data_IF_965366617521
#
_entry.id   IF_965366617521
#
_cell.length_a   1.000
_cell.length_b   1.000
_cell.length_c   1.000
_cell.angle_alpha   90.00
_cell.angle_beta   90.00
_cell.angle_gamma   90.00
#
_symmetry.space_group_name_H-M   'P 1'
#
loop_
_entity.id
_entity.type
_entity.pdbx_description
1 polymer ?
#
# COMPACT_ATOMS: atom_id res chain seq x y z
N UNK A 1 -24.72 -5.43 -4.16
CA UNK A 1 -23.29 -6.90 -4.70
C UNK A 1 -23.86 -7.66 -4.27
N UNK A 2 -24.46 -7.96 -2.95
CA UNK A 2 -24.24 -9.19 -2.24
C UNK A 2 -25.59 -10.05 -2.98
N UNK A 3 -26.91 -9.19 -3.74
CA UNK A 3 -27.52 -10.00 -4.35
C UNK A 3 -28.02 -9.91 -5.67
N UNK A 4 -26.39 -9.73 -6.42
CA UNK A 4 -25.99 -9.75 -7.91
C UNK A 4 -25.36 -10.65 -8.19
N UNK A 5 -24.49 -10.98 -6.95
CA UNK A 5 -23.09 -12.06 -7.30
C UNK A 5 -23.42 -12.95 -7.40
N UNK A 6 -22.49 -13.85 -8.32
CA UNK A 6 -22.46 -15.32 -8.47
C UNK A 6 -21.41 -16.10 -8.05
N UNK A 7 -21.61 -17.29 -7.64
CA UNK A 7 -19.88 -17.93 -7.05
C UNK A 7 -18.87 -17.78 -7.99
N UNK A 8 -19.59 -18.31 -9.38
CA UNK A 8 -18.25 -18.03 -10.61
C UNK A 8 -17.75 -17.07 -10.82
N UNK A 9 -17.62 -15.76 -10.08
CA UNK A 9 -17.59 -14.63 -10.26
C UNK A 9 -16.19 -14.70 -9.27
N UNK A 10 -15.28 -13.62 -9.95
CA UNK A 10 -13.93 -13.03 -9.25
C UNK A 10 -14.46 -12.01 -8.40
N UNK A 11 -13.93 -11.37 -7.54
CA UNK A 11 -13.81 -9.92 -7.19
C UNK A 11 -12.06 -9.66 -6.60
N UNK A 12 -11.92 -8.98 -7.54
CA UNK A 12 -10.05 -8.11 -6.85
C UNK A 12 -10.81 -7.06 -6.65
N UNK A 13 -9.57 -6.65 -5.26
CA UNK A 13 -9.64 -5.65 -5.19
C UNK A 13 -8.38 -4.96 -5.47
N UNK A 14 -7.89 -3.86 -5.84
CA UNK A 14 -7.01 -3.24 -6.83
C UNK A 14 -7.08 -1.53 -6.50
N UNK A 15 -5.92 -1.15 -5.96
CA UNK A 15 -5.15 -1.91 -5.08
C UNK A 15 -5.99 -2.56 -3.58
N UNK A 16 -5.45 -3.81 -3.08
CA UNK A 16 -6.15 -3.60 -1.10
C UNK A 16 -5.70 -3.21 -0.33
N UNK A 17 -4.33 -2.43 -0.23
CA UNK A 17 -3.86 -1.95 0.16
C UNK A 17 -3.65 -2.61 1.71
N UNK A 18 -4.02 -2.41 2.97
CA UNK A 18 -4.56 -2.92 3.85
C UNK A 18 -5.05 -3.67 4.55
N UNK A 19 -5.26 -4.65 4.04
CA UNK A 19 -6.05 -5.44 4.72
C UNK A 19 -7.73 -5.51 3.55
N UNK A 20 -7.68 -4.58 2.72
CA UNK A 20 -8.83 -4.73 1.60
C UNK A 20 -9.73 -5.97 1.64
N UNK A 21 -8.50 -7.05 0.83
CA UNK A 21 -9.16 -8.23 0.64
C UNK A 21 -10.01 -9.36 2.26
N UNK A 22 -9.30 -9.04 3.14
CA UNK A 22 -9.59 -9.36 3.93
C UNK A 22 -11.05 -8.77 5.11
N UNK A 23 -11.31 -7.68 4.86
CA UNK A 23 -12.54 -6.97 4.97
C UNK A 23 -13.47 -7.43 4.04
N UNK A 24 -13.41 -7.74 2.68
CA UNK A 24 -14.08 -8.15 1.66
C UNK A 24 -14.82 -9.27 1.98
N UNK A 25 -13.79 -10.31 2.33
CA UNK A 25 -14.22 -12.01 2.92
C UNK A 25 -14.33 -11.66 4.02
N UNK A 26 -14.45 -10.96 5.10
CA UNK A 26 -15.29 -10.72 6.49
C UNK A 26 -16.68 -10.39 6.04
N UNK A 27 -17.23 -9.79 4.84
CA UNK A 27 -18.04 -9.22 4.45
C UNK A 27 -19.12 -9.92 3.84
N UNK A 28 -17.98 -11.05 2.85
CA UNK A 28 -18.66 -11.99 1.68
C UNK A 28 -19.15 -13.58 2.67
N UNK A 29 -18.43 -13.18 3.87
CA UNK A 29 -18.87 -14.59 4.81
C UNK A 29 -19.91 -14.56 5.06
N UNK A 30 -20.74 -13.39 5.43
CA UNK A 30 -22.40 -13.00 6.22
C UNK A 30 -23.07 -13.65 4.53
N UNK A 31 -23.08 -13.87 3.82
CA UNK A 31 -23.78 -13.95 2.57
C UNK A 31 -22.88 -15.22 2.19
N UNK A 32 -24.00 -16.92 1.70
CA UNK A 32 -24.03 -17.83 1.41
C UNK A 32 -23.53 -17.92 -0.49
N UNK A 33 -23.76 -17.23 -0.60
CA UNK A 33 -23.19 -17.24 -2.59
C UNK A 33 -22.03 -16.20 -2.26
N UNK A 34 -21.95 -15.00 -1.66
CA UNK A 34 -20.65 -14.81 -1.86
C UNK A 34 -19.52 -14.94 -1.09
N UNK A 35 -19.70 -15.90 -0.37
CA UNK A 35 -18.75 -16.41 0.38
C UNK A 35 -17.63 -17.65 -0.08
N UNK A 36 -18.39 -17.96 -1.16
CA UNK A 36 -17.58 -19.00 -2.17
C UNK A 36 -16.94 -18.19 -3.10
N UNK A 37 -17.21 -17.22 -3.33
CA UNK A 37 -16.34 -15.89 -4.22
C UNK A 37 -14.98 -16.03 -4.19
N UNK A 38 -14.32 -16.24 -5.29
CA UNK A 38 -12.85 -15.90 -4.93
C UNK A 38 -12.29 -14.44 -4.84
N UNK A 39 -11.56 -14.09 -4.15
CA UNK A 39 -11.62 -13.00 -3.86
C UNK A 39 -9.78 -12.33 -4.41
N UNK A 40 -9.22 -11.84 -4.95
CA UNK A 40 -8.27 -11.18 -5.61
C UNK A 40 -7.69 -9.98 -4.74
N UNK A 41 -6.28 -9.53 -4.55
CA UNK A 41 -5.95 -8.40 -4.05
C UNK A 41 -4.39 -8.67 -4.76
N UNK A 42 -4.52 -6.94 -5.45
CA UNK A 42 -3.06 -6.40 -6.17
C UNK A 42 -2.59 -5.56 -5.00
N UNK A 43 -1.10 -6.05 -4.97
CA UNK A 43 -0.27 -5.04 -3.89
C UNK A 43 -0.25 -3.51 -4.72
N UNK A 44 -0.97 -3.07 -5.36
CA UNK A 44 -0.45 -1.73 -6.53
C UNK A 44 -1.78 -1.49 -7.45
N UNK A 45 -1.86 -0.29 -8.29
CA UNK A 45 -2.40 -0.51 -9.48
C UNK A 45 -1.49 -0.42 -10.46
N UNK A 46 -2.11 -0.79 -11.85
CA UNK A 46 -1.27 -1.22 -12.92
C UNK A 46 -0.84 0.07 -13.45
N UNK A 47 -1.34 1.03 -12.70
CA UNK A 47 -1.23 2.82 -13.98
C UNK A 47 -1.05 3.36 -12.89
N UNK A 48 0.52 4.94 -12.68
CA UNK A 48 0.24 5.74 -12.08
C UNK A 48 -0.69 6.99 -12.87
N UNK A 49 -1.73 7.37 -12.48
CA UNK A 49 -2.45 7.98 -13.06
C UNK A 49 -3.18 9.29 -12.05
N UNK A 50 -3.50 10.17 -12.96
CA UNK A 50 -4.50 11.20 -12.51
C UNK A 50 -5.53 11.45 -12.76
N UNK A 51 -6.79 11.84 -12.19
CA UNK A 51 -7.77 12.48 -12.83
C UNK A 51 -7.83 13.85 -12.87
N UNK A 52 -8.23 14.51 -14.59
CA UNK A 52 -7.97 15.41 -14.82
C UNK A 52 -9.00 17.00 -14.51
N UNK A 53 -9.75 15.34 -15.56
CA UNK A 53 -11.49 16.12 -15.03
C UNK A 53 -12.56 14.95 -15.41
N UNK A 54 -13.94 15.37 -15.00
CA UNK A 54 -14.85 13.90 -15.25
C UNK A 54 -14.44 13.45 -16.23
N UNK A 55 -13.90 12.04 -16.44
CA UNK A 55 -13.79 11.00 -17.86
C UNK A 55 -12.43 11.20 -18.19
N UNK A 56 -11.83 12.33 -18.15
CA UNK A 56 -10.44 12.13 -18.86
C UNK A 56 -9.09 12.16 -17.46
N UNK A 57 -8.84 10.85 -18.01
CA UNK A 57 -7.32 10.20 -16.69
C UNK A 57 -6.22 10.87 -17.63
N UNK A 58 -4.90 11.28 -16.66
CA UNK A 58 -3.49 11.12 -17.19
C UNK A 58 -2.50 9.95 -16.79
N UNK A 59 -2.26 9.26 -17.72
CA UNK A 59 -1.67 8.58 -17.27
C UNK A 59 0.23 8.68 -17.24
N UNK A 60 0.25 8.67 -16.45
CA UNK A 60 1.91 9.35 -16.30
C UNK A 60 2.65 7.85 -16.71
N UNK A 61 1.89 6.69 -16.13
CA UNK A 61 2.81 5.53 -15.84
C UNK A 61 2.40 3.82 -16.16
N UNK A 62 2.39 3.11 -16.62
CA UNK A 62 1.91 1.64 -17.03
C UNK A 62 3.14 0.95 -16.39
N UNK A 63 2.50 0.29 -15.31
CA UNK A 63 3.90 -0.29 -14.64
C UNK A 63 3.86 -1.84 -15.58
N UNK A 64 5.57 -1.39 -15.18
CA UNK A 64 6.39 -3.05 -16.21
C UNK A 64 6.56 -4.10 -16.08
N UNK A 65 6.39 -3.98 -14.39
CA UNK A 65 6.20 -5.27 -13.75
C UNK A 65 6.10 -5.09 -12.10
N UNK A 66 6.32 -6.20 -10.97
CA UNK A 66 5.71 -6.17 -10.22
C UNK A 66 5.16 -5.93 -9.34
N UNK A 67 3.76 -6.23 -10.27
CA UNK A 67 1.70 -6.51 -9.78
C UNK A 67 1.68 -7.50 -9.37
N UNK A 68 2.07 -7.46 -7.73
CA UNK A 68 1.69 -8.64 -6.87
C UNK A 68 0.31 -9.01 -6.52
N UNK A 69 0.01 -10.71 -7.23
CA UNK A 69 -1.43 -10.66 -7.20
C UNK A 69 -1.61 -11.74 -5.87
N UNK A 70 -2.03 -11.72 -5.37
CA UNK A 70 -2.84 -13.11 -4.62
C UNK A 70 -4.20 -13.01 -4.55
N UNK A 71 -4.71 -14.35 -3.51
CA UNK A 71 -6.14 -14.30 -3.76
C UNK A 71 -6.81 -15.19 -2.13
N UNK A 72 -7.59 -14.88 -1.63
CA UNK A 72 -8.47 -15.99 -0.77
C UNK A 72 -9.60 -16.82 -1.40
N UNK A 73 -9.14 -17.63 -1.34
CA UNK A 73 -8.36 -18.59 -1.12
C UNK A 73 -7.15 -18.51 -1.90
N UNK A 74 -5.99 -18.84 -1.39
CA UNK A 74 -4.43 -19.17 -2.16
C UNK A 74 -4.36 -19.94 -3.37
N UNK A 75 -5.47 -21.18 -2.72
CA UNK A 75 -5.58 -22.16 -4.02
C UNK A 75 -6.18 -21.97 -5.42
N UNK A 76 -7.09 -20.44 -5.25
CA UNK A 76 -7.34 -19.78 -6.80
C UNK A 76 -6.48 -18.78 -7.41
N UNK A 77 -5.54 -18.61 -6.64
CA UNK A 77 -4.24 -18.04 -7.17
C UNK A 77 -3.31 -17.89 -8.61
N UNK A 78 -3.60 -19.55 -9.30
CA UNK A 78 -3.09 -20.04 -10.23
C UNK A 78 -4.33 -19.51 -11.75
N UNK A 79 -5.20 -19.66 -10.64
CA UNK A 79 -6.80 -19.61 -11.93
C UNK A 79 -6.45 -17.98 -12.37
N UNK A 80 -6.38 -17.23 -11.29
CA UNK A 80 -6.92 -16.13 -11.36
C UNK A 80 -5.41 -15.20 -12.33
N UNK A 81 -4.31 -15.36 -11.48
CA UNK A 81 -3.49 -15.09 -12.11
C UNK A 81 -3.35 -15.00 -13.93
N UNK A 82 -3.63 -16.44 -14.14
CA UNK A 82 -3.47 -16.58 -15.60
C UNK A 82 -4.47 -15.95 -16.67
N UNK A 83 -5.69 -15.47 -15.74
CA UNK A 83 -6.83 -14.13 -16.54
C UNK A 83 -6.15 -12.63 -16.33
N UNK A 84 -5.61 -12.20 -15.10
CA UNK A 84 -5.12 -11.04 -15.13
C UNK A 84 -4.00 -10.63 -15.59
N UNK A 85 -2.97 -11.77 -15.95
CA UNK A 85 -1.76 -11.64 -16.43
C UNK A 85 -2.33 -11.27 -17.80
N UNK A 86 -3.29 -11.66 -18.32
CA UNK A 86 -3.24 -11.65 -20.19
C UNK A 86 -4.10 -10.12 -20.33
N UNK A 87 -4.42 -9.20 -19.50
CA UNK A 87 -4.55 -7.89 -19.46
C UNK A 87 -2.87 -7.13 -18.46
N UNK A 88 -2.48 -7.65 -17.70
CA UNK A 88 -1.15 -7.25 -16.93
C UNK A 88 0.03 -7.96 -16.96
N UNK A 89 0.72 -7.94 -18.04
CA UNK A 89 1.60 -9.22 -18.32
C UNK A 89 2.54 -9.09 -17.26
N UNK A 90 2.28 -7.52 -16.78
CA UNK A 90 3.73 -7.44 -15.56
C UNK A 90 3.40 -8.09 -13.84
N UNK A 91 2.41 -8.72 -13.75
CA UNK A 91 2.00 -9.49 -12.83
C UNK A 91 3.05 -10.39 -12.49
N UNK A 92 3.18 -10.71 -10.90
CA UNK A 92 3.10 -11.82 -10.13
C UNK A 92 2.75 -12.75 -9.12
N UNK A 93 2.85 -13.34 -8.77
CA UNK A 93 1.94 -14.81 -7.41
C UNK A 93 2.90 -13.97 -6.29
N UNK A 94 2.14 -13.76 -5.69
CA UNK A 94 2.59 -13.66 -4.59
C UNK A 94 1.85 -15.15 -3.62
N UNK A 95 2.92 -14.86 -1.87
CA UNK A 95 2.72 -15.69 -1.48
C UNK A 95 1.07 -15.77 -0.44
N UNK A 96 0.81 -14.68 0.06
CA UNK A 96 -0.53 -14.62 0.55
C UNK A 96 -0.65 -13.18 0.53
N UNK A 97 -1.60 -12.79 1.48
CA UNK A 97 -2.10 -11.64 1.09
C UNK A 97 -1.52 -10.30 2.25
N UNK A 98 -0.66 -11.25 2.98
CA UNK A 98 0.55 -10.09 3.32
C UNK A 98 1.63 -9.81 2.77
N UNK A 99 1.96 -10.40 1.93
CA UNK A 99 2.50 -10.22 0.80
C UNK A 99 3.02 -9.02 -0.06
N UNK A 100 1.48 -9.05 -0.26
CA UNK A 100 0.50 -7.99 -0.97
C UNK A 100 0.16 -6.39 -0.37
N UNK A 101 0.13 -6.74 1.17
CA UNK A 101 -0.05 -5.58 1.71
C UNK A 101 1.50 -5.18 1.79
N UNK A 102 2.10 -5.63 2.31
CA UNK A 102 3.66 -5.55 3.08
C UNK A 102 4.61 -4.55 1.74
N UNK A 103 4.17 -5.40 0.40
CA UNK A 103 4.96 -4.59 -0.90
C UNK A 103 3.98 -3.50 -1.35
N UNK A 104 3.09 -2.87 -1.05
CA UNK A 104 2.66 -1.66 -0.96
C UNK A 104 3.17 -0.88 -0.36
N UNK A 105 4.70 0.18 -1.09
CA UNK A 105 4.87 0.84 -0.32
C UNK A 105 4.67 2.35 0.11
N UNK A 106 3.57 2.65 -0.61
CA UNK A 106 3.12 4.15 -0.72
C UNK A 106 2.91 4.79 1.42
N UNK A 107 2.50 4.08 2.19
CA UNK A 107 2.69 4.33 3.33
C UNK A 107 3.95 4.42 4.21
N UNK A 108 5.22 3.96 3.03
CA UNK A 108 6.12 4.19 3.95
C UNK A 108 6.96 5.82 3.25
N UNK A 109 6.68 6.35 1.90
CA UNK A 109 7.11 7.51 1.31
C UNK A 109 6.08 8.55 1.71
N UNK A 110 5.04 8.63 1.26
CA UNK A 110 3.73 9.74 1.46
C UNK A 110 3.93 10.28 2.65
N UNK A 111 3.81 9.90 3.71
CA UNK A 111 3.59 10.04 5.01
C UNK A 111 4.81 11.41 5.23
N UNK A 112 6.24 10.35 5.29
CA UNK A 112 7.51 10.61 5.77
C UNK A 112 7.72 12.44 4.97
N UNK A 113 7.31 12.12 3.63
CA UNK A 113 7.34 13.25 2.80
C UNK A 113 6.51 14.58 2.70
N UNK A 114 5.04 14.04 3.34
CA UNK A 114 4.66 15.23 3.54
C UNK A 114 4.82 15.63 5.07
N UNK A 115 5.18 14.93 6.14
CA UNK A 115 5.32 15.44 7.35
C UNK A 115 6.76 16.41 7.34
N UNK A 116 7.76 15.74 6.40
CA UNK A 116 8.95 16.90 6.25
C UNK A 116 9.24 17.88 5.39
N UNK A 117 7.90 18.18 4.78
CA UNK A 117 7.62 19.43 4.10
C UNK A 117 6.68 19.76 4.52
N UNK A 118 5.74 20.03 5.89
CA UNK A 118 4.95 20.24 6.05
C UNK A 118 4.44 22.01 5.95
N UNK A 119 5.83 22.25 6.25
CA UNK A 119 5.50 24.29 6.44
C UNK A 119 5.91 24.56 5.00
N UNK A 120 6.45 23.83 3.93
CA UNK A 120 6.35 24.15 2.60
C UNK A 120 4.93 24.07 1.88
N UNK A 121 4.19 22.51 2.06
CA UNK A 121 3.07 22.83 1.82
C UNK A 121 2.16 23.73 2.28
N UNK A 122 1.93 24.08 3.22
CA UNK A 122 1.06 25.08 3.88
C UNK A 122 1.78 26.60 3.27
N UNK A 123 2.53 26.49 3.34
CA UNK A 123 3.30 28.14 2.80
C UNK A 123 2.78 28.49 1.19
N UNK A 124 3.51 27.28 0.36
CA UNK A 124 3.36 27.30 -0.94
C UNK A 124 1.72 27.09 -1.36
N UNK A 125 1.10 26.22 -0.95
CA UNK A 125 -0.31 25.19 -0.85
C UNK A 125 -0.07 24.67 -2.08
N UNK A 126 1.36 23.37 -1.70
CA UNK A 126 1.47 22.75 -2.67
C UNK A 126 2.32 23.28 -3.76
N UNK A 127 2.43 24.43 -4.34
CA UNK A 127 3.19 24.78 -5.42
C UNK A 127 4.79 24.28 -5.27
N UNK A 128 5.04 23.11 -5.60
CA UNK A 128 6.48 22.38 -5.45
C UNK A 128 6.00 21.21 -5.89
N UNK A 129 7.45 20.06 -6.01
CA UNK A 129 7.03 18.88 -7.10
C UNK A 129 7.94 18.33 -5.85
N UNK A 130 6.76 17.01 -6.05
CA UNK A 130 6.32 15.98 -4.41
C UNK A 130 7.31 15.50 -3.65
N UNK A 131 7.98 15.05 -5.06
CA UNK A 131 9.41 14.23 -4.89
C UNK A 131 10.28 14.20 -5.70
N UNK A 132 10.33 15.25 -6.63
CA UNK A 132 11.79 16.14 -7.40
C UNK A 132 12.36 16.82 -6.07
N UNK A 133 11.46 17.87 -5.71
CA UNK A 133 11.91 18.92 -4.56
C UNK A 133 11.98 18.37 -3.14
N UNK A 134 10.48 17.35 -2.95
CA UNK A 134 10.69 17.11 -1.63
C UNK A 134 11.13 16.13 -0.81
N UNK A 135 11.96 15.61 -1.79
CA UNK A 135 12.56 13.80 -1.65
C UNK A 135 14.07 14.52 -1.43
N UNK A 136 14.72 15.02 -0.49
CA UNK A 136 16.23 15.29 -0.04
C UNK A 136 17.08 14.19 0.37
N UNK A 137 18.18 14.26 -0.05
CA UNK A 137 19.27 13.05 1.15
C UNK A 137 19.09 12.47 2.35
N UNK A 138 18.38 13.88 3.38
CA UNK A 138 17.90 14.09 4.91
C UNK A 138 16.09 13.02 4.66
N UNK A 139 15.52 13.01 4.09
CA UNK A 139 13.76 12.54 3.74
C UNK A 139 14.22 11.46 3.26
N UNK A 140 15.44 10.89 2.43
CA UNK A 140 15.36 9.59 1.83
C UNK A 140 15.90 8.89 2.49
N UNK A 141 16.49 9.39 3.55
CA UNK A 141 17.34 8.22 4.79
C UNK A 141 16.22 7.62 5.79
N UNK A 142 15.11 8.90 6.19
CA UNK A 142 14.10 8.70 7.07
C UNK A 142 12.97 7.45 6.02
N UNK A 143 12.55 7.91 4.74
CA UNK A 143 12.32 6.78 3.97
C UNK A 143 12.67 5.53 4.17
N UNK A 144 14.18 5.07 3.96
CA UNK A 144 15.05 4.29 4.09
C UNK A 144 14.23 3.55 5.70
N UNK A 145 14.38 4.24 6.33
CA UNK A 145 14.53 3.82 8.11
C UNK A 145 13.31 3.23 7.89
N UNK A 146 12.29 4.22 7.39
CA UNK A 146 10.58 3.41 7.78
C UNK A 146 10.34 2.45 6.85
N UNK A 147 11.29 2.07 5.79
CA UNK A 147 10.70 1.15 4.99
C UNK A 147 11.95 -0.26 5.06
N UNK A 148 12.93 0.13 6.14
CA UNK A 148 13.44 -1.03 6.57
C UNK A 148 12.93 -2.14 8.02
N UNK A 149 11.75 -1.26 8.16
CA UNK A 149 10.70 -1.97 9.54
C UNK A 149 9.90 -2.52 8.52
N UNK A 150 9.34 -2.16 7.85
CA UNK A 150 8.26 -3.23 6.62
C UNK A 150 9.24 -4.31 6.15
N UNK A 151 10.29 -4.27 5.65
CA UNK A 151 11.10 -5.36 5.36
C UNK A 151 10.90 -6.15 6.79
N UNK A 152 11.60 -6.27 7.41
CA UNK A 152 11.88 -6.34 8.75
C UNK A 152 10.05 -7.18 8.96
N UNK A 153 9.08 -6.86 9.14
CA UNK A 153 8.04 -7.24 9.23
C UNK A 153 7.76 -8.66 8.08
N UNK A 154 8.24 -8.70 6.99
CA UNK A 154 7.92 -9.61 6.03
C UNK A 154 8.71 -10.84 6.27
N UNK A 155 10.45 -10.50 6.80
CA UNK A 155 11.18 -11.44 7.38
C UNK A 155 10.52 -12.63 8.16
N UNK A 156 9.92 -11.69 8.88
CA UNK A 156 9.52 -12.40 10.60
C UNK A 156 8.35 -13.58 10.15
N UNK A 157 7.25 -12.82 9.10
CA UNK A 157 6.03 -13.28 8.03
C UNK A 157 6.90 -14.51 7.45
N UNK A 158 7.99 -14.95 7.53
CA UNK A 158 9.07 -15.45 6.00
C UNK A 158 8.12 -15.46 4.99
N UNK A 159 8.41 -14.43 4.49
CA UNK A 159 7.54 -14.04 2.87
C UNK A 159 8.69 -12.72 2.50
N UNK A 160 9.27 -12.54 0.79
CA UNK A 160 10.06 -11.58 0.72
C UNK A 160 9.29 -10.32 0.34
N UNK A 161 9.87 -9.84 1.10
CA UNK A 161 9.14 -7.82 0.56
C UNK A 161 10.78 -7.07 0.27
N UNK A 162 10.35 -6.59 -0.81
CA UNK A 162 11.21 -5.93 -1.54
C UNK A 162 11.81 -4.74 -0.92
N UNK A 163 12.41 -3.84 -1.16
CA UNK A 163 13.05 -2.64 -0.47
C UNK A 163 11.90 -1.91 -1.46
N UNK A 164 11.24 -1.07 -0.92
CA UNK A 164 10.56 0.36 -2.36
C UNK A 164 11.19 0.93 -3.48
N UNK A 165 12.33 1.07 -3.33
CA UNK A 165 13.36 1.42 -4.81
C UNK A 165 13.46 0.67 -5.67
N UNK A 166 13.70 -0.78 -4.88
CA UNK A 166 14.34 -2.06 -5.51
C UNK A 166 12.76 -2.10 -6.36
N UNK A 167 11.59 -1.96 -5.83
CA UNK A 167 10.39 -2.37 -6.43
C UNK A 167 10.50 -1.11 -7.36
N UNK A 168 10.56 -0.25 -7.14
CA UNK A 168 10.16 1.36 -7.89
C UNK A 168 11.09 1.12 -9.29
N UNK A 169 12.37 0.58 -9.30
CA UNK A 169 12.72 0.14 -10.72
C UNK A 169 12.22 -0.89 -11.08
N UNK A 170 11.86 -2.26 -10.39
CA UNK A 170 10.86 -3.48 -11.17
C UNK A 170 10.32 -2.68 -12.13
N UNK A 171 8.89 -1.93 -11.17
CA UNK A 171 7.71 -1.13 -11.39
C UNK A 171 7.60 -0.47 -12.92
N UNK A 172 9.45 0.17 -12.94
CA UNK A 172 9.73 1.39 -13.95
C UNK A 172 9.63 2.64 -13.21
N UNK A 173 9.07 2.82 -11.97
CA UNK A 173 9.02 4.42 -11.63
C UNK A 173 10.55 4.81 -11.63
N UNK A 174 11.13 4.28 -11.22
CA UNK A 174 12.86 4.59 -10.90
C UNK A 174 14.15 3.94 -12.04
N UNK A 175 15.31 4.71 -12.12
CA UNK A 175 16.17 3.78 -12.71
C UNK A 175 17.30 3.73 -12.17
N UNK A 176 17.32 3.73 -10.76
CA UNK A 176 18.47 3.52 -9.95
C UNK A 176 17.05 3.35 -8.58
N UNK A 177 17.85 2.06 -7.53
CA UNK A 177 17.20 1.71 -6.68
C UNK A 177 17.87 2.34 -5.48
N UNK A 178 17.72 4.26 -5.37
CA UNK A 178 18.41 4.08 -4.33
C UNK A 178 17.48 5.71 -3.76
N UNK A 179 17.24 5.59 -2.26
CA UNK A 179 16.93 6.39 -1.60
C UNK A 179 16.82 8.07 -1.16
N UNK A 180 18.09 8.32 -1.51
CA UNK A 180 19.03 9.38 -1.35
C UNK A 180 18.29 10.54 -2.57
N UNK A 181 18.51 9.85 -3.71
CA UNK A 181 18.84 10.73 -4.89
C UNK A 181 17.75 10.02 -6.01
N UNK A 182 17.33 8.75 -5.95
CA UNK A 182 16.39 8.17 -6.72
C UNK A 182 15.37 8.35 -7.06
N UNK A 183 14.51 8.89 -6.15
CA UNK A 183 13.12 9.44 -6.28
C UNK A 183 13.25 10.84 -6.72
N UNK A 184 13.94 11.47 -6.57
CA UNK A 184 14.14 13.35 -7.13
C UNK A 184 14.55 12.98 -8.87
N UNK A 185 15.23 11.76 -9.36
CA UNK A 185 15.46 11.77 -10.96
C UNK A 185 14.50 10.59 -11.59
N UNK A 186 13.70 10.22 -10.95
CA UNK A 186 12.58 9.19 -11.12
C UNK A 186 11.78 9.53 -12.14
N UNK A 187 11.48 8.91 -13.42
CA UNK A 187 10.90 9.42 -14.54
C UNK A 187 9.64 9.47 -14.47
N UNK A 188 9.29 7.98 -13.78
CA UNK A 188 7.50 7.67 -13.14
C UNK A 188 6.96 8.93 -11.64
N UNK A 189 8.31 9.51 -11.32
CA UNK A 189 7.24 10.59 -10.50
C UNK A 189 7.43 11.97 -11.13
N UNK A 190 7.88 12.22 -11.76
CA UNK A 190 8.27 13.56 -12.83
C UNK A 190 7.03 14.34 -12.96
N UNK A 191 7.47 15.58 -12.39
CA UNK A 191 6.13 16.75 -12.77
C UNK A 191 5.14 16.34 -11.60
N UNK A 192 5.41 15.73 -10.35
CA UNK A 192 4.35 15.39 -9.52
C UNK A 192 4.27 16.62 -8.65
N UNK A 193 3.09 17.02 -8.25
CA UNK A 193 3.17 18.64 -8.10
C UNK A 193 2.59 18.04 -6.44
N UNK A 194 2.82 18.87 -5.33
CA UNK A 194 2.58 18.45 -3.61
C UNK A 194 0.69 18.94 -4.01
N UNK A 195 0.34 18.19 -2.74
CA UNK A 195 -0.85 18.68 -2.22
C UNK A 195 -1.04 19.96 -1.63
N UNK A 196 -2.11 20.60 -2.05
CA UNK A 196 -2.32 21.84 -1.16
C UNK A 196 -2.56 21.70 0.36
N UNK A 197 -2.76 21.21 0.62
CA UNK A 197 -2.94 21.00 2.36
C UNK A 197 -2.62 19.60 3.06
N UNK A 198 -2.45 19.37 4.59
CA UNK A 198 -1.97 18.43 5.18
C UNK A 198 -3.01 17.56 4.91
N UNK A 199 -4.04 17.52 5.13
CA UNK A 199 -5.61 17.15 5.78
C UNK A 199 -5.69 16.06 3.87
N UNK A 200 -5.47 15.10 3.81
CA UNK A 200 -4.71 14.42 2.05
C UNK A 200 -4.61 13.30 2.22
N UNK A 201 -4.98 12.12 1.20
CA UNK A 201 -4.73 11.07 1.67
C UNK A 201 -3.43 10.26 1.77
N UNK A 202 -2.42 10.75 1.52
CA UNK A 202 -0.49 10.63 2.30
C UNK A 202 -0.70 10.90 3.44
N UNK A 203 -1.58 11.18 4.46
CA UNK A 203 -2.00 10.92 5.97
C UNK A 203 -2.94 10.40 6.14
N UNK A 204 -4.27 10.57 5.83
CA UNK A 204 -5.04 9.95 6.10
C UNK A 204 -5.61 8.74 5.85
N UNK A 205 -5.07 8.39 4.97
CA UNK A 205 -4.99 6.91 4.21
C UNK A 205 -3.74 6.17 4.64
N UNK A 206 -3.19 6.46 4.32
CA UNK A 206 -1.65 6.14 4.08
C UNK A 206 -0.61 5.80 5.98
N UNK A 207 -1.02 7.11 6.88
CA UNK A 207 -0.81 6.74 8.01
C UNK A 207 -2.44 5.53 8.70
N UNK A 208 -3.23 5.70 8.61
CA UNK A 208 -4.77 5.63 9.16
C UNK A 208 -4.77 3.77 9.06
N UNK A 209 -4.57 3.50 7.50
CA UNK A 209 -4.50 2.23 7.31
C UNK A 209 -3.51 1.25 6.95
N UNK A 210 -1.74 2.06 6.28
CA UNK A 210 -0.94 1.30 6.02
C UNK A 210 -0.19 1.41 7.56
N UNK A 211 0.50 2.95 7.73
CA UNK A 211 1.51 2.35 8.83
C UNK A 211 1.11 1.91 10.17
N UNK A 212 -0.49 2.15 10.61
CA UNK A 212 -1.24 1.73 11.74
C UNK A 212 -1.36 0.14 11.89
N UNK A 213 -1.25 -0.10 10.58
CA UNK A 213 -1.89 -1.58 10.54
C UNK A 213 -0.14 -2.55 10.45
N UNK A 214 0.44 -2.12 9.69
CA UNK A 214 2.02 -2.37 9.86
C UNK A 214 2.67 -2.47 11.25
N UNK A 215 2.37 -1.30 12.15
CA UNK A 215 2.72 -1.34 13.80
C UNK A 215 2.10 -2.10 14.61
N UNK A 216 0.59 -2.62 14.27
CA UNK A 216 0.00 -3.53 15.16
C UNK A 216 0.33 -4.93 14.62
N UNK A 217 0.50 -5.23 13.47
CA UNK A 217 0.51 -6.14 12.97
C UNK A 217 2.32 -7.01 13.34
N UNK A 218 3.54 -5.60 13.42
CA UNK A 218 4.79 -5.87 13.75
C UNK A 218 4.88 -6.43 15.79
N UNK A 219 3.68 -5.67 16.63
CA UNK A 219 3.31 -6.20 17.48
C UNK A 219 3.22 -7.58 18.09
N UNK A 220 2.64 -7.55 17.21
CA UNK A 220 1.57 -9.16 17.23
C UNK A 220 2.74 -10.35 16.82
N UNK A 221 3.44 -9.84 15.88
CA UNK A 221 4.49 -10.62 15.90
C UNK A 221 5.88 -10.08 16.61
N UNK A 222 6.34 -9.71 17.89
CA UNK A 222 6.90 -9.63 18.68
C UNK A 222 7.99 -8.50 18.18
N UNK A 223 7.86 -7.90 17.40
CA UNK A 223 8.60 -6.73 16.77
C UNK A 223 8.43 -5.10 17.12
N UNK A 224 9.30 -4.30 17.42
CA UNK A 224 9.21 -3.05 17.77
C UNK A 224 9.48 -1.99 15.96
N UNK A 225 9.02 -0.94 16.15
CA UNK A 225 8.61 -0.28 14.57
C UNK A 225 8.80 1.11 14.86
N UNK A 226 10.37 1.23 15.37
CA UNK A 226 10.24 2.74 16.44
C UNK A 226 10.61 3.72 15.24
N UNK A 227 10.73 3.79 14.00
CA UNK A 227 10.12 4.95 12.82
C UNK A 227 9.35 4.89 12.01
N UNK A 228 8.43 3.67 12.45
CA UNK A 228 6.62 3.95 11.55
C UNK A 228 5.91 4.52 12.80
N UNK A 229 6.29 4.02 13.93
CA UNK A 229 5.37 4.56 15.05
C UNK A 229 5.98 6.12 15.77
N UNK A 230 7.00 6.53 15.02
CA UNK A 230 7.64 8.45 15.09
C UNK A 230 6.48 8.93 14.17
N UNK A 231 6.25 8.45 12.73
CA UNK A 231 6.26 8.73 12.18
C UNK A 231 3.86 8.85 12.11
N UNK A 232 3.87 7.90 12.72
CA UNK A 232 2.16 8.12 13.01
C UNK A 232 2.03 9.16 14.48
N UNK A 233 2.78 9.30 15.52
CA UNK A 233 2.61 9.77 16.29
C UNK A 233 2.91 11.21 15.50
N UNK A 234 4.04 11.77 14.94
CA UNK A 234 4.32 13.49 14.59
C UNK A 234 2.81 13.51 13.48
N UNK A 235 2.25 12.56 12.91
CA UNK A 235 0.95 13.01 12.16
C UNK A 235 0.19 12.78 12.89
N UNK A 236 0.26 12.24 14.24
CA UNK A 236 -1.47 12.70 14.72
C UNK A 236 -1.27 13.53 15.61
N UNK A 237 -0.05 14.62 16.16
CA UNK A 237 0.26 15.82 16.53
C UNK A 237 -0.44 16.45 15.33
N UNK A 238 0.33 16.67 14.36
CA UNK A 238 0.23 17.77 13.50
C UNK A 238 -1.50 17.90 12.60
N UNK A 239 -2.05 16.72 12.96
CA UNK A 239 -3.42 16.57 12.43
C UNK A 239 -4.59 16.89 13.47
N UNK A 240 -4.26 16.51 14.86
CA UNK A 240 -5.29 16.30 16.39
C UNK A 240 -6.07 15.21 15.84
N UNK A 241 -5.55 14.25 15.12
CA UNK A 241 -5.95 12.92 15.22
C UNK A 241 -5.24 11.85 16.14
N UNK A 242 -6.43 11.27 16.79
CA UNK A 242 -5.96 9.89 17.24
C UNK A 242 -6.15 8.52 16.15
N UNK A 243 -5.09 8.38 14.87
CA UNK A 243 -5.03 7.80 13.68
C UNK A 243 -5.04 6.02 14.36
N UNK A 244 -4.42 5.87 15.82
CA UNK A 244 -4.45 3.93 16.20
C UNK A 244 -6.05 4.38 16.76
N UNK A 245 -6.33 5.14 17.35
CA UNK A 245 -7.81 4.84 18.36
C UNK A 245 -8.64 5.02 17.13
N UNK A 246 -8.56 5.52 16.02
CA UNK A 246 -9.65 5.92 14.57
C UNK A 246 -9.17 4.71 13.49
N UNK A 247 -8.04 4.19 13.73
CA UNK A 247 -8.04 2.75 12.94
C UNK A 247 -9.02 1.12 13.21
N UNK A 248 -9.76 1.19 11.78
CA UNK A 248 -10.84 0.42 11.90
C UNK A 248 -9.96 -0.90 11.52
N UNK A 249 -9.12 -0.63 10.62
CA UNK A 249 -8.19 -1.96 9.80
C UNK A 249 -7.27 -2.11 10.21
N UNK A 250 -7.02 -2.83 11.22
CA UNK A 250 -5.89 -3.94 11.53
C UNK A 250 -6.80 -5.32 11.68
N UNK A 251 -5.85 -6.14 11.82
CA UNK A 251 -6.16 -7.67 11.84
C UNK A 251 -7.25 -7.90 13.07
N UNK A 252 -7.17 -7.38 14.27
CA UNK A 252 -8.42 -7.81 15.44
C UNK A 252 -9.37 -6.94 15.25
N UNK A 253 -9.75 -5.42 14.78
CA UNK A 253 -10.81 -5.39 14.39
C UNK A 253 -11.64 -5.61 13.20
N UNK A 254 -10.91 -6.40 11.91
CA UNK A 254 -11.15 -6.83 10.84
C UNK A 254 -11.60 -8.75 11.62
N UNK A 255 -11.42 -9.18 12.55
CA UNK A 255 -11.63 -9.77 13.11
C UNK A 255 -11.01 -11.40 12.80
N UNK A 256 -9.82 -11.05 12.61
CA UNK A 256 -8.58 -12.35 12.32
C UNK A 256 -7.30 -12.05 12.94
N UNK A 257 -6.58 -13.30 13.18
CA UNK A 257 -5.25 -12.92 13.64
C UNK A 257 -4.76 -13.37 12.59
N UNK A 258 -2.89 -13.47 13.03
CA UNK A 258 -1.77 -13.78 11.65
C UNK A 258 -2.11 -15.39 11.87
N UNK A 259 -2.49 -16.36 12.66
CA UNK A 259 -2.65 -17.72 12.33
C UNK A 259 -3.69 -17.59 11.34
N UNK A 260 -4.56 -17.24 11.44
CA UNK A 260 -6.49 -16.92 10.85
C UNK A 260 -5.72 -16.90 8.91
N UNK A 261 -4.89 -16.00 8.74
CA UNK A 261 -4.33 -15.32 7.78
C UNK A 261 -3.38 -16.09 6.81
N UNK A 262 -2.27 -16.41 7.82
CA UNK A 262 -1.21 -17.79 7.06
C UNK A 262 -2.18 -19.51 6.95
N UNK A 263 -2.95 -19.69 7.84
CA UNK A 263 -3.66 -21.17 7.82
C UNK A 263 -4.90 -20.61 6.83
N UNK A 264 -5.43 -19.92 6.04
CA UNK A 264 -6.24 -19.91 5.31
C UNK A 264 -7.23 -20.04 5.98
N UNK A 265 -7.80 -20.06 7.62
CA UNK A 265 -9.19 -19.94 8.71
C UNK A 265 -9.68 -18.72 8.68
N UNK A 266 -10.01 -18.46 7.08
CA UNK A 266 -10.80 -16.72 6.73
C UNK A 266 -12.62 -17.17 6.02
#
# INVERSE_FOLDING_TARGET
>A
MKDVISSEQVYIVCPGSFGGALVTKRIFNQHDVAKKVCIGETATLPYASRLVEPGIVNIFLKLQGGIMLSTIPISECDRLFDLFSQVYPGTVKAKNVFQTMLQNANPVIHPVVTLLNAALIERTKGDFLFYEEGVTPAVGKMIRAVDQERVKIGEKLGIEVLPDTTLGVTQGYMVEANYEYGYAKAPGFKGIKAQDKLDHRYLNEDVGYGLVFMSELAKQLGLETPMIDSVINIASAVMERDYRGEAVRNLASIGYTVEDVLEENL
#
